data_IF_065845241782
#
_entry.id   IF_065845241782
#
_cell.length_a   1.000
_cell.length_b   1.000
_cell.length_c   1.000
_cell.angle_alpha   90.00
_cell.angle_beta   90.00
_cell.angle_gamma   90.00
#
_symmetry.space_group_name_H-M   'P 1'
#
loop_
_entity.id
_entity.type
_entity.pdbx_description
1 polymer ?
#
# COMPACT_ATOMS: atom_id res chain seq x y z
N UNK A 1 -36.45 -23.32 -11.41
CA UNK A 1 -36.48 -22.10 -11.55
C UNK A 1 -34.89 -21.74 -11.78
N UNK A 2 -33.86 -22.99 -12.40
CA UNK A 2 -32.69 -22.63 -12.10
C UNK A 2 -32.06 -21.87 -13.80
N UNK A 3 -33.23 -22.46 -14.72
CA UNK A 3 -32.82 -21.82 -16.15
C UNK A 3 -32.75 -20.68 -16.70
N UNK A 4 -33.55 -19.51 -15.40
CA UNK A 4 -33.45 -18.43 -15.31
C UNK A 4 -32.09 -17.54 -14.82
N UNK A 5 -31.36 -18.47 -14.06
CA UNK A 5 -30.22 -18.00 -13.76
C UNK A 5 -29.62 -18.01 -14.57
N UNK A 6 -29.31 -19.24 -15.54
CA UNK A 6 -28.26 -19.56 -16.09
C UNK A 6 -28.28 -18.86 -17.46
N UNK A 7 -29.61 -18.53 -18.11
CA UNK A 7 -29.88 -17.58 -18.92
C UNK A 7 -29.14 -16.09 -18.66
N UNK A 8 -29.61 -15.98 -17.76
CA UNK A 8 -29.18 -14.48 -17.01
C UNK A 8 -27.57 -14.24 -16.89
N UNK A 9 -27.21 -15.28 -16.68
CA UNK A 9 -25.37 -15.15 -15.89
C UNK A 9 -25.33 -15.10 -18.11
N UNK A 10 -25.42 -15.98 -18.59
CA UNK A 10 -25.02 -16.07 -20.23
C UNK A 10 -25.00 -14.66 -20.66
N UNK A 11 -25.96 -14.11 -20.68
CA UNK A 11 -26.22 -12.82 -21.13
C UNK A 11 -25.46 -11.22 -20.06
N UNK A 12 -25.48 -12.10 -19.21
CA UNK A 12 -24.36 -11.13 -18.62
C UNK A 12 -22.83 -10.97 -19.22
N UNK A 13 -22.28 -12.39 -19.48
CA UNK A 13 -21.20 -12.93 -19.74
C UNK A 13 -21.00 -12.25 -21.46
N UNK A 14 -21.89 -12.39 -22.23
CA UNK A 14 -21.83 -11.99 -23.45
C UNK A 14 -21.96 -10.98 -23.32
N UNK A 15 -22.65 -9.43 -22.73
CA UNK A 15 -22.52 -8.45 -22.51
C UNK A 15 -21.44 -7.76 -22.20
N UNK A 16 -20.24 -8.67 -21.51
CA UNK A 16 -19.39 -8.36 -20.57
C UNK A 16 -18.52 -8.46 -21.75
N UNK A 17 -18.45 -9.82 -22.65
CA UNK A 17 -17.31 -10.02 -23.48
C UNK A 17 -17.47 -9.04 -24.71
N UNK A 18 -18.36 -8.55 -24.86
CA UNK A 18 -18.39 -7.37 -26.30
C UNK A 18 -18.50 -5.76 -25.97
N UNK A 19 -18.07 -5.69 -24.43
CA UNK A 19 -17.47 -3.98 -24.24
C UNK A 19 -15.87 -4.28 -23.99
N UNK A 20 -15.12 -5.52 -23.70
CA UNK A 20 -14.53 -5.07 -22.96
C UNK A 20 -12.99 -5.65 -24.59
N UNK A 21 -11.79 -5.07 -24.41
CA UNK A 21 -10.30 -5.41 -25.31
C UNK A 21 -9.70 -6.38 -25.05
N UNK A 22 -10.35 -7.37 -24.60
CA UNK A 22 -9.83 -8.37 -23.98
C UNK A 22 -10.44 -10.13 -24.74
N UNK A 23 -10.31 -9.61 -25.77
CA UNK A 23 -10.82 -10.71 -26.77
C UNK A 23 -10.20 -12.29 -26.58
N UNK A 24 -10.57 -13.20 -26.40
CA UNK A 24 -10.18 -14.69 -27.13
C UNK A 24 -10.26 -15.57 -25.70
N UNK A 25 -9.54 -15.15 -24.50
CA UNK A 25 -9.54 -16.62 -23.54
C UNK A 25 -10.54 -16.94 -22.75
N UNK A 26 -11.48 -15.85 -22.12
CA UNK A 26 -12.44 -16.23 -21.70
C UNK A 26 -13.82 -17.01 -21.97
N UNK A 27 -13.71 -16.48 -22.75
CA UNK A 27 -15.00 -17.21 -24.08
C UNK A 27 -14.75 -18.91 -24.28
N UNK A 28 -13.62 -18.82 -24.89
CA UNK A 28 -13.48 -21.34 -24.68
C UNK A 28 -14.03 -21.81 -23.44
N UNK A 29 -13.32 -20.94 -22.54
CA UNK A 29 -13.57 -21.73 -21.06
C UNK A 29 -14.83 -22.31 -20.36
N UNK A 30 -15.99 -21.08 -21.20
CA UNK A 30 -17.28 -20.89 -20.93
C UNK A 30 -18.00 -21.77 -21.79
N UNK A 31 -17.63 -21.92 -22.83
CA UNK A 31 -18.04 -22.74 -23.71
C UNK A 31 -18.42 -24.44 -23.97
N UNK A 32 -17.57 -24.85 -22.96
CA UNK A 32 -16.97 -26.23 -23.01
C UNK A 32 -17.21 -27.11 -22.20
N UNK A 33 -18.18 -27.00 -21.15
CA UNK A 33 -19.20 -27.64 -20.21
C UNK A 33 -20.34 -27.55 -20.42
N UNK A 34 -20.66 -28.23 -21.03
CA UNK A 34 -22.37 -29.02 -21.42
C UNK A 34 -22.70 -29.99 -20.16
N UNK A 35 -22.38 -30.12 -19.32
CA UNK A 35 -22.39 -30.79 -17.71
C UNK A 35 -23.10 -29.71 -16.76
N UNK A 36 -24.49 -30.06 -16.04
CA UNK A 36 -25.11 -29.45 -14.88
C UNK A 36 -23.92 -28.87 -14.22
N UNK A 37 -23.78 -27.64 -13.87
CA UNK A 37 -22.27 -27.13 -13.12
C UNK A 37 -22.98 -27.50 -11.71
N UNK A 38 -21.65 -28.27 -10.88
CA UNK A 38 -22.02 -28.20 -9.78
C UNK A 38 -22.45 -26.99 -8.82
N UNK A 39 -22.90 -26.85 -8.13
CA UNK A 39 -22.80 -25.11 -6.90
C UNK A 39 -21.54 -24.94 -6.94
N UNK A 40 -20.07 -25.57 -6.66
CA UNK A 40 -18.96 -25.23 -6.50
C UNK A 40 -18.30 -23.93 -7.63
N UNK A 41 -18.78 -24.87 -8.93
CA UNK A 41 -18.48 -23.84 -9.85
C UNK A 41 -18.70 -22.90 -10.48
N UNK A 42 -20.25 -22.83 -9.88
CA UNK A 42 -21.02 -21.25 -9.78
C UNK A 42 -20.26 -20.41 -8.47
N UNK A 43 -19.82 -20.28 -8.04
CA UNK A 43 -19.38 -19.73 -6.82
C UNK A 43 -17.91 -19.67 -6.95
N UNK A 44 -17.56 -20.57 -7.46
CA UNK A 44 -16.04 -20.52 -8.48
C UNK A 44 -16.35 -19.64 -9.23
N UNK A 45 -16.94 -19.48 -10.58
CA UNK A 45 -17.22 -18.37 -11.32
C UNK A 45 -17.42 -16.96 -10.96
N UNK A 46 -18.28 -17.02 -9.71
CA UNK A 46 -19.17 -15.54 -9.25
C UNK A 46 -18.03 -14.84 -8.38
N UNK A 47 -17.08 -15.89 -7.71
CA UNK A 47 -15.88 -14.95 -7.16
C UNK A 47 -14.75 -14.81 -7.66
N UNK A 48 -14.66 -15.31 -8.86
CA UNK A 48 -13.67 -14.41 -10.03
C UNK A 48 -14.36 -13.16 -10.72
N UNK A 49 -15.19 -13.17 -10.89
CA UNK A 49 -15.93 -12.21 -11.61
C UNK A 49 -15.84 -11.02 -10.81
N UNK A 50 -16.44 -11.48 -9.57
CA UNK A 50 -16.56 -10.68 -8.32
C UNK A 50 -15.14 -9.92 -8.42
N UNK A 51 -13.97 -10.54 -8.76
CA UNK A 51 -12.57 -10.43 -8.36
C UNK A 51 -12.11 -9.20 -9.67
N UNK A 52 -12.70 -9.69 -10.96
CA UNK A 52 -12.43 -8.76 -12.33
C UNK A 52 -13.08 -7.67 -12.05
N UNK A 53 -14.49 -7.67 -11.47
CA UNK A 53 -15.23 -6.57 -11.77
C UNK A 53 -15.00 -5.75 -10.46
N UNK A 54 -14.37 -6.06 -9.20
CA UNK A 54 -14.17 -4.96 -8.43
C UNK A 54 -13.92 -4.05 -9.04
N UNK A 55 -14.64 -2.68 -8.60
CA UNK A 55 -14.55 -1.21 -8.36
C UNK A 55 -12.60 -0.97 -8.25
N UNK A 56 -11.57 0.07 -9.28
CA UNK A 56 -10.09 -0.64 -9.39
C UNK A 56 -10.32 0.06 -7.70
N UNK A 57 -9.60 -1.31 -6.66
CA UNK A 57 -9.87 -0.47 -5.20
C UNK A 57 -9.55 0.73 -4.79
N UNK A 58 -10.48 1.34 -4.31
CA UNK A 58 -9.67 2.59 -3.52
C UNK A 58 -10.24 2.57 -2.38
N UNK A 59 -8.81 1.57 -1.68
CA UNK A 59 -8.41 1.79 -0.06
C UNK A 59 -8.11 2.99 0.09
N UNK A 60 -8.63 3.99 0.99
CA UNK A 60 -7.58 4.71 1.63
C UNK A 60 -8.19 4.53 3.29
N UNK A 61 -6.78 4.66 3.79
CA UNK A 61 -6.73 4.12 4.65
C UNK A 61 -6.27 5.25 5.87
N UNK A 62 -7.14 5.90 6.59
CA UNK A 62 -7.09 7.43 7.03
C UNK A 62 -5.47 6.72 8.22
N UNK A 63 -4.37 7.76 8.11
CA UNK A 63 -3.36 7.69 8.86
C UNK A 63 -3.32 8.82 9.71
N UNK A 64 -2.65 9.03 11.12
CA UNK A 64 -2.07 10.38 11.13
C UNK A 64 -0.53 10.88 10.36
N UNK A 65 -0.93 12.35 10.02
CA UNK A 65 0.13 12.42 9.51
C UNK A 65 1.01 13.71 10.30
N UNK A 66 2.95 13.29 10.23
CA UNK A 66 3.38 13.78 10.72
C UNK A 66 4.73 14.52 9.83
N UNK A 67 4.63 15.91 9.84
CA UNK A 67 5.62 16.62 8.85
C UNK A 67 6.79 16.36 9.70
N UNK A 68 7.52 15.92 8.69
CA UNK A 68 9.48 16.47 8.82
C UNK A 68 10.27 17.32 9.63
N UNK A 69 9.41 18.70 9.46
CA UNK A 69 9.53 20.09 9.76
C UNK A 69 8.62 20.65 10.46
N UNK A 70 8.22 19.54 11.25
CA UNK A 70 7.00 20.20 13.05
C UNK A 70 8.00 20.54 13.93
N UNK A 71 7.78 21.66 14.24
CA UNK A 71 8.27 22.53 15.63
C UNK A 71 8.79 21.82 16.38
N UNK A 72 7.79 20.43 17.07
CA UNK A 72 7.87 19.27 18.32
C UNK A 72 8.78 18.69 17.89
N UNK A 73 9.91 18.72 17.04
CA UNK A 73 11.16 17.91 16.01
C UNK A 73 11.86 17.86 15.12
N UNK A 74 11.68 19.64 14.65
CA UNK A 74 12.30 19.47 13.07
C UNK A 74 13.49 19.94 13.29
N UNK A 75 14.07 20.30 14.03
CA UNK A 75 15.10 20.83 15.31
C UNK A 75 16.14 19.46 15.57
N UNK A 76 16.03 18.42 15.91
CA UNK A 76 16.68 17.47 16.09
C UNK A 76 17.12 16.96 14.97
N UNK A 77 18.86 16.48 15.18
CA UNK A 77 19.64 16.07 14.49
C UNK A 77 19.31 14.71 14.16
N UNK A 78 19.52 14.15 13.01
CA UNK A 78 19.29 12.58 12.93
C UNK A 78 21.22 12.47 12.72
N UNK A 79 22.27 12.91 12.06
CA UNK A 79 23.43 12.61 12.50
C UNK A 79 23.92 14.27 12.21
N UNK A 80 24.34 14.69 10.95
CA UNK A 80 24.71 16.19 10.23
C UNK A 80 23.79 16.87 9.53
N UNK A 81 22.53 16.32 9.15
CA UNK A 81 21.35 16.96 8.48
C UNK A 81 20.21 16.71 10.02
N UNK A 82 19.01 17.42 10.26
CA UNK A 82 18.02 17.79 11.09
C UNK A 82 16.95 16.94 10.18
N UNK A 83 15.68 16.40 11.30
CA UNK A 83 14.92 15.83 10.92
C UNK A 83 13.94 16.76 9.83
N UNK A 84 14.10 17.98 10.02
CA UNK A 84 13.25 18.65 8.62
C UNK A 84 14.45 18.37 7.78
N UNK A 85 15.66 18.38 7.56
CA UNK A 85 16.10 18.33 6.19
C UNK A 85 15.94 17.15 5.77
N UNK A 86 16.10 16.17 5.99
CA UNK A 86 16.14 14.62 5.78
C UNK A 86 15.67 13.68 6.00
N UNK A 87 14.44 13.91 7.16
CA UNK A 87 13.50 13.06 8.01
C UNK A 87 12.26 12.79 7.23
N UNK A 88 12.11 12.56 5.82
CA UNK A 88 10.87 12.30 5.31
C UNK A 88 10.76 10.47 5.58
N UNK A 89 11.64 9.63 5.77
CA UNK A 89 11.53 8.35 5.63
C UNK A 89 11.45 8.07 7.57
N UNK A 90 11.77 8.54 8.20
CA UNK A 90 11.48 8.32 9.42
C UNK A 90 10.23 8.87 9.59
N UNK A 91 9.72 10.26 9.48
CA UNK A 91 8.23 11.12 9.60
C UNK A 91 7.55 9.73 9.00
N UNK A 92 8.07 8.90 7.80
CA UNK A 92 7.00 7.77 6.94
C UNK A 92 6.80 6.33 8.22
N UNK A 93 7.99 5.95 7.89
CA UNK A 93 7.95 5.05 9.35
C UNK A 93 7.55 5.35 11.16
N UNK A 94 7.39 6.38 11.14
CA UNK A 94 6.95 7.20 12.31
C UNK A 94 4.97 6.93 12.73
N UNK A 95 4.73 7.01 10.83
CA UNK A 95 3.41 7.50 10.37
C UNK A 95 2.71 5.82 10.71
N UNK A 96 3.41 5.08 10.26
CA UNK A 96 3.20 3.84 9.56
C UNK A 96 2.97 3.17 11.52
N UNK A 97 4.43 3.20 12.46
CA UNK A 97 3.95 2.40 13.85
C UNK A 97 2.94 3.31 14.46
N UNK A 98 2.47 4.43 14.37
CA UNK A 98 1.86 5.05 15.32
C UNK A 98 -0.03 4.62 14.46
N UNK A 99 0.13 4.47 13.21
CA UNK A 99 -1.39 4.41 12.35
C UNK A 99 -1.59 2.47 13.38
N UNK A 100 -0.75 2.17 13.88
CA UNK A 100 -0.91 0.62 14.04
C UNK A 100 -0.73 0.37 16.04
N UNK A 101 -1.43 1.53 16.37
CA UNK A 101 -1.13 1.68 17.95
C UNK A 101 0.02 1.56 18.54
N UNK A 102 1.37 1.30 17.30
CA UNK A 102 2.52 0.81 18.35
C UNK A 102 3.00 2.48 19.05
N UNK A 103 4.08 1.86 20.33
CA UNK A 103 4.23 2.60 21.21
C UNK A 103 5.30 2.69 21.55
N UNK A 104 6.50 3.25 21.29
CA UNK A 104 7.83 3.58 22.09
C UNK A 104 8.11 3.76 23.32
N UNK A 105 8.41 3.10 24.19
CA UNK A 105 8.78 2.86 25.56
C UNK A 105 7.70 3.68 26.48
N UNK A 106 6.17 3.20 26.02
CA UNK A 106 4.85 3.59 26.64
C UNK A 106 4.85 4.89 26.00
N UNK A 107 5.10 5.40 24.72
CA UNK A 107 4.76 7.10 24.14
C UNK A 107 4.42 6.69 22.86
N UNK A 108 3.70 8.00 22.50
CA UNK A 108 3.08 7.54 20.77
C UNK A 108 4.59 7.34 19.99
N UNK A 109 4.72 6.55 18.67
CA UNK A 109 5.50 6.60 18.04
C UNK A 109 5.84 7.70 17.28
N UNK A 110 5.87 8.86 17.22
CA UNK A 110 6.77 10.07 16.51
C UNK A 110 7.79 10.29 15.90
N UNK A 111 8.24 11.48 14.89
CA UNK A 111 9.07 11.26 14.53
C UNK A 111 10.14 11.45 15.72
N UNK A 112 9.86 12.28 16.61
CA UNK A 112 11.04 12.37 18.27
C UNK A 112 11.35 11.30 18.72
N UNK A 113 10.52 10.50 19.23
CA UNK A 113 10.24 9.18 19.64
C UNK A 113 11.00 8.19 18.81
N UNK A 114 10.92 7.83 17.62
CA UNK A 114 11.53 7.29 16.70
C UNK A 114 12.55 7.22 16.54
N UNK A 115 12.92 8.38 16.07
CA UNK A 115 14.69 9.09 16.13
C UNK A 115 15.28 8.47 17.15
N UNK A 116 15.19 8.88 18.81
CA UNK A 116 15.78 8.44 19.68
C UNK A 116 15.93 7.06 20.08
N UNK A 117 15.06 6.05 19.62
CA UNK A 117 15.07 4.79 19.46
C UNK A 117 16.18 3.92 18.41
N UNK A 118 15.78 4.89 17.31
CA UNK A 118 16.72 4.27 16.28
C UNK A 118 18.47 5.07 16.18
N UNK A 119 18.47 6.00 17.49
CA UNK A 119 20.00 5.98 17.44
C UNK A 119 20.52 5.47 18.68
N UNK A 120 19.40 4.74 20.10
CA UNK A 120 19.81 3.81 20.88
C UNK A 120 20.52 2.37 20.44
N UNK A 121 19.23 1.85 19.11
CA UNK A 121 18.88 0.58 18.72
C UNK A 121 19.81 0.43 17.46
N UNK A 122 21.25 0.56 16.85
CA UNK A 122 21.39 0.58 15.58
C UNK A 122 20.91 1.05 14.36
N UNK A 123 19.74 1.82 14.84
CA UNK A 123 18.47 1.88 13.38
C UNK A 123 19.21 2.93 12.48
N UNK A 124 20.69 3.80 12.59
CA UNK A 124 20.78 5.17 11.87
C UNK A 124 22.54 4.29 11.38
N UNK A 125 22.44 4.48 10.15
CA UNK A 125 24.09 4.98 9.54
C UNK A 125 24.52 6.21 8.93
N UNK A 126 24.51 7.06 10.17
CA UNK A 126 24.97 8.69 9.80
C UNK A 126 23.55 8.77 9.51
N UNK A 127 23.01 9.54 8.48
CA UNK A 127 21.56 10.27 7.98
C UNK A 127 20.66 8.53 7.35
N UNK A 128 21.31 7.47 7.49
CA UNK A 128 20.66 6.58 6.79
C UNK A 128 20.34 5.70 7.99
N UNK A 129 18.64 5.71 7.21
CA UNK A 129 17.78 4.65 7.98
C UNK A 129 18.08 3.33 7.66
N UNK A 130 18.26 2.51 9.06
CA UNK A 130 18.19 0.58 8.53
C UNK A 130 17.29 0.02 8.58
N UNK A 131 16.55 -0.67 7.45
CA UNK A 131 15.70 -0.96 7.30
C UNK A 131 14.78 -2.16 8.25
N UNK A 132 15.80 -2.87 8.54
CA UNK A 132 15.10 -3.66 9.45
C UNK A 132 15.11 -4.08 10.95
N UNK A 133 15.45 -2.17 11.09
CA UNK A 133 16.05 -1.75 13.00
C UNK A 133 14.48 -1.76 13.71
N UNK A 134 13.55 -1.55 12.99
CA UNK A 134 12.11 -1.20 13.71
C UNK A 134 11.14 -2.59 14.00
N UNK A 135 11.71 -4.05 13.33
CA UNK A 135 11.17 -5.17 13.92
C UNK A 135 10.77 -5.23 15.16
N UNK A 136 11.61 -5.21 16.07
CA UNK A 136 11.35 -5.35 17.37
C UNK A 136 10.31 -4.59 17.63
N UNK A 137 9.58 -3.11 16.76
CA UNK A 137 8.89 -2.18 17.37
C UNK A 137 7.72 -2.97 16.80
N UNK A 138 7.14 -3.88 16.42
CA UNK A 138 6.41 -4.55 15.70
C UNK A 138 6.03 -4.41 14.17
N UNK A 139 6.99 -3.92 13.32
CA UNK A 139 7.29 -3.84 11.86
C UNK A 139 8.03 -4.15 11.44
N UNK A 140 7.83 -4.85 10.67
CA UNK A 140 8.71 -5.73 10.23
C UNK A 140 9.51 -5.77 8.59
N UNK A 141 10.34 -5.38 8.04
CA UNK A 141 10.50 -5.18 6.85
C UNK A 141 10.82 -6.01 5.72
N UNK A 142 10.15 -6.05 4.88
CA UNK A 142 10.18 -7.26 4.12
C UNK A 142 11.22 -7.20 2.91
N UNK A 143 10.67 -6.33 1.97
CA UNK A 143 11.17 -6.10 0.77
C UNK A 143 11.60 -4.97 0.29
N UNK A 144 11.94 -4.25 -0.63
CA UNK A 144 11.27 -3.72 -1.94
C UNK A 144 10.78 -4.20 -3.26
N UNK A 145 9.71 -3.13 -3.59
CA UNK A 145 8.79 -3.84 -4.68
C UNK A 145 8.78 -2.42 -5.55
N UNK A 146 8.87 -2.79 -6.75
CA UNK A 146 8.88 -1.74 -8.00
C UNK A 146 7.38 -2.35 -8.98
N UNK A 147 6.76 -3.14 -8.98
CA UNK A 147 5.55 -3.49 -9.92
C UNK A 147 4.16 -2.46 -9.07
N UNK A 148 3.92 -1.96 -9.73
CA UNK A 148 3.22 -0.98 -9.45
C UNK A 148 1.42 -1.96 -9.12
N UNK A 149 1.77 -3.06 -9.75
CA UNK A 149 0.52 -4.11 -9.11
C UNK A 149 0.82 -4.56 -7.61
N UNK A 150 1.91 -4.85 -7.29
CA UNK A 150 2.41 -5.86 -6.26
C UNK A 150 2.32 -4.69 -5.12
N UNK A 151 2.91 -3.08 -5.55
CA UNK A 151 2.27 -2.31 -4.40
C UNK A 151 1.05 -2.00 -3.96
N UNK A 152 0.10 -2.03 -4.98
CA UNK A 152 -1.01 -1.92 -4.46
C UNK A 152 -2.04 -3.47 -3.78
N UNK A 153 -1.22 -4.36 -4.04
CA UNK A 153 -1.58 -5.70 -2.76
C UNK A 153 -1.58 -5.33 -1.86
N UNK A 154 -0.28 -4.79 -1.63
CA UNK A 154 0.04 -4.36 -0.19
C UNK A 154 -0.96 -3.26 0.29
N UNK A 155 -1.15 -2.09 -0.35
CA UNK A 155 -1.45 -0.91 -0.02
C UNK A 155 -2.72 -1.28 1.07
N UNK A 156 -3.81 -2.62 0.97
CA UNK A 156 -4.90 -2.24 1.13
C UNK A 156 -4.98 -3.88 1.87
N UNK A 157 -4.02 -4.60 1.90
CA UNK A 157 -3.67 -5.33 3.05
C UNK A 157 -3.24 -4.92 4.10
N UNK A 158 -4.62 -5.26 5.32
CA UNK A 158 -4.12 -4.83 6.64
C UNK A 158 -3.33 -5.71 7.49
N UNK A 159 -2.52 -6.35 6.63
CA UNK A 159 -1.09 -6.78 7.65
C UNK A 159 -0.19 -6.13 7.10
N UNK A 160 -0.20 -5.27 6.29
CA UNK A 160 1.37 -4.66 5.63
C UNK A 160 0.95 -3.13 5.89
N UNK A 161 1.96 -2.21 6.01
CA UNK A 161 2.17 -0.89 5.43
C UNK A 161 3.46 -0.55 4.30
N UNK A 162 3.10 0.58 3.66
CA UNK A 162 3.56 0.52 2.29
C UNK A 162 4.60 2.29 2.43
N UNK A 163 5.80 2.19 2.11
CA UNK A 163 6.40 3.43 2.36
C UNK A 163 7.05 3.52 0.76
N UNK A 164 6.04 4.76 0.12
CA UNK A 164 6.80 5.00 -1.38
C UNK A 164 7.84 5.26 -0.90
N UNK A 165 9.16 5.60 -2.78
CA UNK A 165 10.01 6.44 -2.69
C UNK A 165 9.49 7.30 -4.09
N UNK A 166 9.88 8.25 -3.65
CA UNK A 166 9.36 9.23 -4.82
C UNK A 166 10.32 9.99 -5.27
N UNK A 167 10.05 10.75 -6.58
CA UNK A 167 10.79 12.13 -7.09
C UNK A 167 11.90 11.49 -7.19
N UNK A 168 12.08 10.54 -8.08
CA UNK A 168 13.70 9.95 -8.84
C UNK A 168 13.90 9.46 -7.24
N UNK A 169 13.83 8.19 -6.49
CA UNK A 169 14.57 8.38 -4.97
C UNK A 169 14.66 9.18 -4.22
N UNK A 170 14.76 10.38 -4.11
CA UNK A 170 14.86 10.87 -3.37
C UNK A 170 14.13 11.91 -1.79
N UNK A 171 12.99 11.46 -2.13
CA UNK A 171 11.74 11.93 -1.62
C UNK A 171 10.99 10.27 -0.85
N UNK A 172 10.27 9.99 0.63
CA UNK A 172 9.78 8.86 1.15
C UNK A 172 8.36 9.48 2.07
N UNK A 173 7.87 8.94 1.31
CA UNK A 173 5.89 9.02 1.90
C UNK A 173 5.33 7.53 2.37
N UNK A 174 4.08 8.26 3.03
CA UNK A 174 3.51 6.83 3.37
C UNK A 174 2.38 6.64 2.54
N UNK A 175 2.08 5.54 2.01
CA UNK A 175 1.00 5.28 1.01
C UNK A 175 -0.44 4.91 2.30
N UNK A 176 -1.40 5.96 1.90
CA UNK A 176 -2.67 5.65 2.52
C UNK A 176 -3.55 5.10 1.44
N UNK A 177 -3.53 5.00 0.20
CA UNK A 177 -4.38 4.31 -0.46
C UNK A 177 -3.91 4.36 -2.32
N UNK A 178 -4.94 3.97 -2.90
CA UNK A 178 -4.43 4.50 -4.71
C UNK A 178 -5.99 4.65 -5.34
N UNK A 179 -5.41 5.13 -6.39
CA UNK A 179 -6.49 4.91 -7.48
C UNK A 179 -6.38 4.74 -8.95
N UNK A 180 -7.33 5.05 -10.16
CA UNK A 180 -6.96 4.35 -11.21
C UNK A 180 -5.13 5.75 -11.78
N UNK A 181 -5.35 6.60 -11.39
CA UNK A 181 -4.26 7.82 -11.46
C UNK A 181 -3.00 7.49 -10.61
N UNK A 182 -3.00 7.18 -9.28
CA UNK A 182 -1.77 7.07 -8.56
C UNK A 182 -2.44 6.42 -7.51
N UNK A 183 -1.25 7.26 -6.52
CA UNK A 183 -1.27 6.24 -5.06
C UNK A 183 -1.77 8.06 -4.05
N UNK A 184 -2.80 7.88 -3.07
CA UNK A 184 -3.09 8.40 -1.85
C UNK A 184 -1.84 8.39 -1.04
N UNK A 185 -1.04 9.35 -0.36
CA UNK A 185 -0.21 9.80 0.58
C UNK A 185 -0.56 10.43 1.30
N UNK A 186 0.14 10.55 2.57
CA UNK A 186 0.95 11.11 3.78
C UNK A 186 2.64 11.22 3.38
N UNK A 187 2.45 12.43 3.39
CA UNK A 187 3.45 13.86 2.99
C UNK A 187 4.30 13.79 3.95
N UNK A 188 5.65 13.72 4.43
CA UNK A 188 5.74 14.16 5.78
C UNK A 188 6.42 15.88 5.18
N UNK A 189 7.34 15.67 4.22
CA UNK A 189 8.06 16.98 3.15
C UNK A 189 7.40 18.08 2.67
N UNK A 190 6.07 18.11 1.72
CA UNK A 190 5.62 18.63 0.88
C UNK A 190 4.13 18.40 1.37
N UNK A 191 3.08 19.32 0.84
CA UNK A 191 1.53 19.93 1.23
C UNK A 191 1.08 19.38 -0.09
N UNK A 192 1.37 17.51 -0.25
CA UNK A 192 1.00 16.82 -1.41
C UNK A 192 0.60 15.39 -0.68
N UNK A 193 -0.64 15.42 -1.03
CA UNK A 193 -1.90 13.86 -0.91
C UNK A 193 -1.71 12.83 -1.81
N UNK A 194 -1.16 13.08 -3.12
CA UNK A 194 -1.11 11.72 -4.23
C UNK A 194 0.49 11.98 -4.69
N UNK A 195 0.34 11.15 -5.53
CA UNK A 195 1.68 10.88 -6.24
C UNK A 195 1.05 9.68 -7.59
N UNK A 196 1.61 9.96 -8.97
CA UNK A 196 1.55 9.37 -10.30
C UNK A 196 1.89 7.98 -9.93
N UNK A 197 1.65 7.07 -10.40
CA UNK A 197 2.43 5.65 -10.56
C UNK A 197 3.65 6.28 -10.93
N UNK A 198 4.36 7.11 -12.49
CA UNK A 198 5.42 6.95 -12.45
C UNK A 198 6.31 7.68 -11.94
N UNK A 199 5.97 8.76 -10.80
CA UNK A 199 6.66 9.16 -9.95
C UNK A 199 7.23 8.78 -8.42
N UNK A 200 6.50 7.19 -8.35
CA UNK A 200 7.11 6.17 -7.57
C UNK A 200 8.33 5.46 -8.35
N UNK A 201 9.52 5.25 -7.97
CA UNK A 201 10.80 4.61 -8.25
C UNK A 201 10.70 3.24 -7.74
N UNK A 202 10.18 3.02 -6.30
CA UNK A 202 9.53 1.45 -6.04
C UNK A 202 8.81 1.79 -4.34
N UNK A 203 8.39 0.83 -3.88
CA UNK A 203 7.87 0.76 -2.23
C UNK A 203 8.78 -0.29 -1.65
N UNK A 204 8.76 0.56 -0.01
CA UNK A 204 9.13 -0.40 1.08
C UNK A 204 7.99 -0.67 1.68
N UNK A 205 7.80 -2.58 2.24
CA UNK A 205 7.11 -3.34 2.00
C UNK A 205 7.17 -3.19 3.97
N UNK A 206 6.58 -3.39 4.77
CA UNK A 206 5.96 -3.57 6.36
C UNK A 206 5.19 -4.54 7.11
N UNK A 207 5.48 -5.63 7.44
CA UNK A 207 4.37 -6.04 7.37
C UNK A 207 4.60 -6.15 9.66
N UNK A 208 2.95 -5.83 9.77
CA UNK A 208 2.68 -4.86 10.96
C UNK A 208 1.69 -5.94 12.02
#
# INVERSE_FOLDING_TARGET
>A
NNMKAVLLLLLLVTYVVSNSLVQESIAELLLTEQHEPEEDFFDYTLNFLKGYFAEPNTCDVSRTLFKQCDGAWGSIMISDKTLCQVGCLISSVSMLLNSRGKSISGASANPSTLLSWLKSHGGLSGNLFVWGSVGSLGATFVNHVTSTSEIQKYICDTNYEVVLNVNGGGHYVLATGYTSTGYSVNDPGFSKSSYGFSEVTRASIFRV
#
